data_IF_351719448546
#
_entry.id   IF_351719448546
#
_cell.length_a   1.000
_cell.length_b   1.000
_cell.length_c   1.000
_cell.angle_alpha   90.00
_cell.angle_beta   90.00
_cell.angle_gamma   90.00
#
_symmetry.space_group_name_H-M   'P 1'
#
loop_
_entity.id
_entity.type
_entity.pdbx_description
1 polymer ?
#
# COMPACT_ATOMS: atom_id res chain seq x y z
N UNK A 1 -11.35 -29.18 -16.80
CA UNK A 1 -11.27 -28.71 -15.57
C UNK A 1 -11.15 -27.33 -15.47
N UNK A 2 -12.33 -26.72 -14.84
CA UNK A 2 -12.78 -25.19 -14.68
C UNK A 2 -11.43 -24.50 -14.28
N UNK A 3 -10.67 -23.95 -15.14
CA UNK A 3 -9.74 -22.96 -13.95
C UNK A 3 -10.21 -22.32 -12.99
N UNK A 4 -10.59 -22.36 -11.81
CA UNK A 4 -11.35 -21.47 -10.63
C UNK A 4 -10.92 -20.21 -10.83
N UNK A 5 -11.86 -19.10 -11.85
CA UNK A 5 -11.00 -17.79 -11.72
C UNK A 5 -10.42 -17.20 -10.70
N UNK A 6 -9.20 -17.85 -9.98
CA UNK A 6 -8.34 -16.97 -8.80
C UNK A 6 -8.59 -15.17 -8.79
N UNK A 7 -8.86 -14.61 -7.79
CA UNK A 7 -8.83 -13.75 -7.65
C UNK A 7 -7.18 -13.11 -7.25
N UNK A 8 -6.76 -12.16 -7.82
CA UNK A 8 -5.14 -11.68 -8.15
C UNK A 8 -5.52 -10.41 -7.22
N UNK A 9 -4.43 -10.62 -6.10
CA UNK A 9 -4.13 -9.08 -5.78
C UNK A 9 -2.37 -9.21 -5.91
N UNK A 10 -2.14 -7.82 -6.44
CA UNK A 10 -1.14 -6.88 -6.70
C UNK A 10 -0.55 -6.66 -5.27
N UNK A 11 0.40 -6.66 -5.08
CA UNK A 11 1.21 -5.98 -3.52
C UNK A 11 2.67 -5.06 -3.90
N UNK A 12 2.34 -3.55 -3.81
CA UNK A 12 3.81 -3.17 -4.08
C UNK A 12 4.65 -3.32 -3.08
N UNK A 13 5.91 -3.00 -2.92
CA UNK A 13 7.05 -3.23 -2.02
C UNK A 13 7.12 -4.37 -1.39
N UNK A 14 6.58 -5.81 -2.08
CA UNK A 14 5.73 -6.82 -1.31
C UNK A 14 7.27 -8.23 -1.37
N UNK A 15 8.68 -7.87 -1.13
CA UNK A 15 9.49 -8.68 -0.97
C UNK A 15 10.04 -8.70 0.35
N UNK A 16 9.39 -8.18 1.45
CA UNK A 16 9.66 -7.55 2.93
C UNK A 16 8.03 -7.05 3.55
N UNK A 17 8.46 -7.21 5.15
CA UNK A 17 7.71 -6.50 5.95
C UNK A 17 6.57 -6.94 5.47
N UNK A 18 5.65 -5.93 5.98
CA UNK A 18 4.03 -5.63 5.96
C UNK A 18 3.80 -5.91 4.87
N UNK A 19 4.16 -5.78 3.03
CA UNK A 19 4.21 -5.86 2.00
C UNK A 19 4.19 -7.52 1.59
N UNK A 20 4.94 -7.71 2.19
CA UNK A 20 5.76 -9.57 2.47
C UNK A 20 4.08 -10.59 3.09
N UNK A 21 4.00 -10.01 4.10
CA UNK A 21 3.06 -10.63 4.95
C UNK A 21 1.74 -10.35 4.40
N UNK A 22 1.30 -9.02 4.09
CA UNK A 22 -0.04 -8.56 3.02
C UNK A 22 -0.09 -9.81 2.38
N UNK A 23 1.01 -10.08 1.32
CA UNK A 23 0.99 -11.22 0.17
C UNK A 23 0.78 -12.19 0.98
N UNK A 24 1.75 -12.75 1.88
CA UNK A 24 1.30 -14.14 2.84
C UNK A 24 -0.15 -14.40 3.28
N UNK A 25 -0.89 -13.84 3.78
CA UNK A 25 -2.11 -13.83 4.51
C UNK A 25 -3.31 -13.72 3.53
N UNK A 26 -3.15 -13.03 2.25
CA UNK A 26 -3.99 -12.91 1.01
C UNK A 26 -3.57 -14.26 -0.24
N UNK A 27 -2.35 -14.49 0.36
CA UNK A 27 -2.38 -16.10 -0.39
C UNK A 27 -2.99 -17.51 0.12
N UNK A 28 -2.75 -17.43 1.48
CA UNK A 28 -3.27 -18.43 2.37
C UNK A 28 -5.30 -18.29 2.31
N UNK A 29 -6.14 -16.94 2.23
CA UNK A 29 -7.18 -16.75 1.55
C UNK A 29 -7.39 -16.90 0.61
N UNK A 30 -6.42 -17.87 -0.76
CA UNK A 30 -6.50 -18.14 -1.77
C UNK A 30 -6.66 -17.21 -2.73
N UNK A 31 -6.18 -15.89 -2.86
CA UNK A 31 -5.50 -15.40 -3.86
C UNK A 31 -4.49 -15.78 -4.39
N UNK A 32 -4.60 -15.35 -5.85
CA UNK A 32 -2.82 -15.29 -6.75
C UNK A 32 -2.35 -14.15 -6.24
N UNK A 33 -1.18 -14.03 -5.80
CA UNK A 33 -0.40 -12.63 -4.71
C UNK A 33 0.78 -12.73 -5.59
N UNK A 34 0.81 -11.08 -6.06
CA UNK A 34 1.83 -10.66 -7.42
C UNK A 34 2.51 -9.98 -6.54
N UNK A 35 3.70 -9.88 -6.20
CA UNK A 35 4.57 -9.19 -5.43
C UNK A 35 5.52 -8.56 -6.22
N UNK A 36 5.10 -7.25 -5.98
CA UNK A 36 5.74 -6.12 -6.72
C UNK A 36 7.00 -5.59 -5.94
N UNK A 37 8.01 -5.74 -6.15
CA UNK A 37 9.57 -4.99 -5.95
C UNK A 37 10.26 -4.73 -7.18
N UNK A 38 11.11 -3.73 -6.85
CA UNK A 38 11.76 -3.12 -7.71
C UNK A 38 13.56 -3.65 -7.60
N UNK A 39 13.59 -4.74 -6.64
CA UNK A 39 14.78 -5.80 -7.05
C UNK A 39 14.36 -6.88 -7.41
N UNK A 40 14.92 -7.56 -8.42
CA UNK A 40 14.80 -8.90 -8.73
C UNK A 40 14.96 -10.02 -7.97
N UNK A 41 16.19 -9.81 -7.33
CA UNK A 41 16.52 -10.80 -7.02
C UNK A 41 15.71 -11.31 -5.33
N UNK A 42 15.61 -9.90 -4.75
CA UNK A 42 14.75 -10.24 -3.35
C UNK A 42 13.39 -10.31 -3.39
N UNK A 43 12.70 -10.10 -5.21
CA UNK A 43 11.53 -10.04 -5.29
C UNK A 43 11.50 -11.70 -5.30
N UNK A 44 12.04 -12.67 -6.46
CA UNK A 44 12.22 -14.01 -6.53
C UNK A 44 12.25 -14.92 -5.16
N UNK A 45 13.07 -14.03 -4.47
CA UNK A 45 13.39 -15.02 -3.45
C UNK A 45 12.14 -14.88 -2.10
N UNK A 46 11.27 -13.85 -2.84
CA UNK A 46 10.10 -13.96 -1.70
C UNK A 46 8.56 -14.49 -1.87
N UNK A 47 8.55 -14.43 -3.81
CA UNK A 47 7.93 -15.67 -4.21
C UNK A 47 8.39 -17.47 -3.92
N UNK A 48 9.21 -17.71 -3.80
CA UNK A 48 10.38 -18.97 -3.72
C UNK A 48 9.64 -19.31 -2.17
N UNK A 49 9.62 -18.26 -1.19
CA UNK A 49 9.49 -18.59 0.48
C UNK A 49 8.03 -19.13 -0.03
N UNK A 50 7.38 -17.82 -0.35
CA UNK A 50 5.35 -18.32 -0.71
C UNK A 50 5.25 -19.55 -1.06
N UNK A 51 5.64 -19.74 -2.51
CA UNK A 51 5.59 -21.20 -3.21
C UNK A 51 6.13 -21.93 -2.23
N UNK A 52 6.92 -22.13 -1.09
CA UNK A 52 7.25 -23.28 -0.04
C UNK A 52 6.28 -23.68 0.72
N UNK A 53 5.81 -22.18 1.04
CA UNK A 53 4.16 -22.41 1.58
C UNK A 53 2.92 -22.81 1.22
N UNK A 54 2.77 -23.10 -0.06
CA UNK A 54 1.99 -23.56 -1.06
C UNK A 54 0.96 -22.40 -1.18
N UNK A 55 1.26 -21.26 -1.44
CA UNK A 55 0.75 -20.00 -1.63
C UNK A 55 1.34 -19.52 -3.36
N UNK A 56 0.03 -19.42 -4.02
CA UNK A 56 0.28 -19.15 -5.58
C UNK A 56 0.58 -17.77 -5.58
N UNK A 57 1.96 -17.27 -5.99
CA UNK A 57 2.85 -16.00 -5.50
C UNK A 57 3.45 -16.34 -6.74
N UNK A 58 3.52 -14.76 -7.43
CA UNK A 58 4.31 -14.30 -8.73
C UNK A 58 4.82 -12.97 -8.26
N UNK A 59 6.88 -13.06 -8.67
CA UNK A 59 7.16 -12.06 -8.62
C UNK A 59 6.73 -11.34 -9.72
N UNK A 60 6.98 -9.77 -9.41
CA UNK A 60 6.23 -8.68 -10.72
C UNK A 60 7.42 -7.49 -10.61
N UNK A 61 8.44 -7.76 -11.65
CA UNK A 61 9.05 -6.56 -11.47
C UNK A 61 8.65 -5.34 -11.26
N UNK A 62 8.36 -4.49 -10.44
CA UNK A 62 8.07 -2.86 -10.47
C UNK A 62 8.57 -2.11 -9.87
N UNK A 63 9.27 -1.15 -10.13
CA UNK A 63 9.70 -0.14 -9.86
C UNK A 63 8.67 1.31 -9.34
N UNK A 64 7.89 1.87 -8.47
CA UNK A 64 6.93 2.71 -8.73
C UNK A 64 7.43 4.52 -8.86
N UNK A 65 8.56 4.23 -8.90
CA UNK A 65 8.97 5.54 -9.31
C UNK A 65 9.92 5.24 -10.99
N UNK A 66 9.49 4.80 -11.59
CA UNK A 66 9.42 4.14 -13.10
C UNK A 66 8.68 3.94 -13.94
N UNK A 67 8.04 5.19 -14.71
CA UNK A 67 6.69 4.71 -15.21
C UNK A 67 6.60 3.72 -16.45
N UNK A 68 7.67 3.54 -17.21
CA UNK A 68 8.22 2.10 -18.07
C UNK A 68 7.77 1.04 -17.36
N UNK A 69 8.34 0.81 -15.76
CA UNK A 69 8.48 -0.55 -15.26
C UNK A 69 6.79 -0.39 -14.63
N UNK A 70 6.50 0.58 -14.40
CA UNK A 70 4.83 0.51 -14.10
C UNK A 70 4.04 0.08 -15.31
N UNK A 71 4.40 0.42 -16.62
CA UNK A 71 4.08 -0.10 -17.55
C UNK A 71 3.85 -1.55 -17.96
N UNK A 72 5.20 -1.67 -17.83
CA UNK A 72 5.24 -3.24 -18.35
C UNK A 72 4.72 -4.13 -17.19
N UNK A 73 4.60 -3.87 -15.75
CA UNK A 73 4.13 -4.60 -14.94
C UNK A 73 2.43 -4.59 -15.45
N UNK A 74 1.72 -3.70 -15.67
CA UNK A 74 0.39 -3.69 -16.11
C UNK A 74 -0.03 -4.33 -17.43
N UNK A 75 0.95 -4.54 -18.46
CA UNK A 75 0.92 -5.17 -19.41
C UNK A 75 0.92 -6.55 -19.60
N UNK A 76 2.00 -7.06 -18.13
CA UNK A 76 2.14 -8.28 -17.91
C UNK A 76 0.98 -9.08 -17.37
N UNK A 77 0.47 -8.27 -16.39
CA UNK A 77 -1.05 -8.45 -15.39
C UNK A 77 -1.90 -8.50 -16.32
N UNK A 78 -2.43 -8.00 -17.22
CA UNK A 78 -3.27 -7.95 -18.34
C UNK A 78 -3.21 -8.72 -18.97
N UNK A 79 -1.80 -9.27 -19.52
CA UNK A 79 -1.87 -10.42 -20.31
C UNK A 79 -2.19 -11.44 -19.81
N UNK A 80 -1.79 -11.78 -18.25
CA UNK A 80 -1.51 -13.34 -17.95
C UNK A 80 -2.79 -13.53 -16.50
N UNK A 81 -3.84 -12.35 -16.57
CA UNK A 81 -4.65 -12.45 -15.52
C UNK A 81 -5.84 -11.78 -16.36
N UNK A 82 -5.50 -10.94 -16.77
CA UNK A 82 -6.62 -9.64 -17.98
C UNK A 82 -7.56 -9.07 -16.70
N UNK A 83 -7.83 -9.20 -15.58
CA UNK A 83 -8.14 -8.41 -14.74
C UNK A 83 -7.09 -8.46 -13.11
N UNK A 84 -7.74 -7.30 -12.15
CA UNK A 84 -7.29 -7.26 -10.78
C UNK A 84 -8.09 -6.66 -10.11
N UNK A 85 -8.27 -7.62 -9.03
CA UNK A 85 -9.21 -7.43 -8.04
C UNK A 85 -8.79 -7.22 -6.67
N UNK A 86 -7.46 -7.12 -6.45
CA UNK A 86 -7.02 -6.22 -5.37
C UNK A 86 -5.37 -5.61 -5.46
N UNK A 87 -5.32 -4.12 -5.61
CA UNK A 87 -4.34 -3.23 -5.50
C UNK A 87 -4.17 -3.02 -4.27
N UNK A 88 -2.79 -2.92 -3.62
CA UNK A 88 -1.59 -2.83 -2.32
C UNK A 88 -0.87 -1.86 -2.49
N UNK A 89 -0.93 -0.52 -2.38
CA UNK A 89 -0.02 0.54 -2.64
C UNK A 89 0.48 0.71 -1.52
N UNK A 90 1.74 -0.71 -0.90
CA UNK A 90 2.57 -0.55 0.29
C UNK A 90 3.87 0.28 0.00
N UNK A 91 4.63 0.35 -0.92
CA UNK A 91 5.58 0.53 -1.28
C UNK A 91 5.79 2.05 -0.51
N UNK A 92 6.71 2.20 0.06
CA UNK A 92 7.32 3.06 0.63
C UNK A 92 8.73 3.78 1.54
N UNK A 93 9.10 4.81 1.55
CA UNK A 93 10.23 5.51 2.71
C UNK A 93 10.55 6.62 3.11
N UNK A 94 11.30 6.52 4.61
CA UNK A 94 11.38 7.36 5.13
C UNK A 94 12.80 7.71 4.55
N UNK A 95 13.50 9.11 4.55
CA UNK A 95 14.53 9.48 4.53
C UNK A 95 14.96 10.51 5.34
N UNK A 96 14.42 10.87 6.23
CA UNK A 96 14.46 12.12 6.90
C UNK A 96 15.49 11.75 8.69
N UNK A 97 15.39 10.13 9.01
CA UNK A 97 16.21 9.81 10.09
C UNK A 97 16.38 10.08 11.27
N UNK A 98 15.45 11.44 11.82
CA UNK A 98 15.12 11.83 12.96
C UNK A 98 15.77 13.74 12.51
N UNK A 99 16.12 13.99 11.25
CA UNK A 99 16.45 15.20 11.24
C UNK A 99 14.95 16.79 11.47
N UNK A 100 15.63 17.59 11.56
CA UNK A 100 14.15 18.26 11.89
C UNK A 100 13.86 18.93 10.36
N UNK A 101 13.12 19.56 10.02
CA UNK A 101 12.50 19.87 9.29
C UNK A 101 13.17 21.07 8.42
N UNK A 102 14.07 21.86 9.69
CA UNK A 102 14.73 23.11 9.32
C UNK A 102 16.24 22.43 8.22
N UNK A 103 16.28 21.09 8.74
CA UNK A 103 17.91 20.52 8.61
C UNK A 103 17.61 19.88 7.24
N UNK A 104 16.56 19.66 6.65
CA UNK A 104 16.05 18.55 5.49
C UNK A 104 16.38 19.64 4.43
N UNK A 105 17.00 18.90 2.89
CA UNK A 105 17.12 19.35 1.34
C UNK A 105 15.84 19.25 1.16
N UNK A 106 16.00 19.79 0.32
CA UNK A 106 15.12 19.22 -1.09
C UNK A 106 14.72 17.96 -1.81
N UNK A 107 15.45 17.76 -1.51
CA UNK A 107 16.06 16.59 -2.34
C UNK A 107 15.38 15.30 -1.51
N UNK A 108 15.26 15.44 -0.52
CA UNK A 108 14.56 14.38 0.92
C UNK A 108 13.09 14.58 0.48
N UNK A 109 12.73 15.74 0.60
CA UNK A 109 11.05 15.99 0.17
C UNK A 109 10.97 15.20 -1.57
N UNK A 110 12.10 15.61 -2.47
CA UNK A 110 11.59 14.95 -3.53
C UNK A 110 11.45 13.69 -3.84
N UNK A 111 12.24 12.89 -3.32
CA UNK A 111 12.59 11.49 -2.88
C UNK A 111 11.68 11.20 -1.93
N UNK A 112 11.38 11.35 -0.99
CA UNK A 112 9.98 10.71 0.00
C UNK A 112 8.88 11.21 -1.37
N UNK A 113 8.26 12.16 -1.80
CA UNK A 113 7.11 12.31 -2.57
C UNK A 113 7.09 11.68 -3.35
N UNK A 114 8.54 11.12 -4.57
CA UNK A 114 8.41 10.42 -5.29
C UNK A 114 8.23 8.77 -5.65
N UNK A 115 8.40 8.57 -4.02
CA UNK A 115 7.80 6.90 -3.85
C UNK A 115 6.54 6.70 -3.44
N UNK A 116 6.57 7.79 -2.39
CA UNK A 116 5.01 7.54 -1.82
C UNK A 116 3.89 8.20 -2.18
N UNK A 117 4.36 8.78 -2.82
CA UNK A 117 2.54 10.02 -3.28
C UNK A 117 2.74 9.91 -5.05
N UNK A 118 4.03 10.17 -5.67
CA UNK A 118 4.11 10.51 -7.07
C UNK A 118 3.82 8.77 -7.77
N UNK A 119 4.77 7.96 -7.37
CA UNK A 119 4.89 6.45 -7.61
C UNK A 119 3.63 5.52 -7.46
N UNK A 120 3.11 5.90 -6.10
CA UNK A 120 1.86 5.24 -5.73
C UNK A 120 0.30 5.88 -6.70
N UNK A 121 0.40 7.27 -7.08
CA UNK A 121 -0.57 7.56 -8.28
C UNK A 121 -0.44 6.84 -9.43
N UNK A 122 0.74 7.15 -9.95
CA UNK A 122 0.65 6.26 -11.09
C UNK A 122 0.41 4.88 -11.42
N UNK A 123 0.81 4.38 -10.16
CA UNK A 123 0.61 2.68 -10.28
C UNK A 123 -0.90 2.72 -10.03
N UNK A 124 -1.64 3.34 -9.35
CA UNK A 124 -2.98 2.98 -9.24
C UNK A 124 -3.93 3.69 -10.95
N UNK A 125 -3.33 4.75 -10.90
CA UNK A 125 -3.67 5.20 -12.38
C UNK A 125 -3.36 4.19 -13.32
N UNK A 126 -2.13 3.40 -13.27
CA UNK A 126 -2.07 2.52 -14.50
C UNK A 126 -2.68 1.26 -14.22
N UNK A 127 -3.35 0.88 -13.30
CA UNK A 127 -3.89 -0.53 -12.68
C UNK A 127 -5.30 -0.26 -12.81
N UNK A 128 -5.61 1.03 -12.92
CA UNK A 128 -6.98 1.22 -12.42
C UNK A 128 -8.01 0.66 -13.92
N UNK A 129 -7.56 0.48 -15.03
CA UNK A 129 -8.39 -0.24 -16.03
C UNK A 129 -8.25 -1.72 -16.00
N UNK A 130 -7.60 -2.48 -15.02
CA UNK A 130 -7.79 -3.77 -14.67
C UNK A 130 -8.89 -3.61 -13.37
N UNK A 131 -8.53 -3.27 -12.82
CA UNK A 131 -9.71 -3.19 -11.61
C UNK A 131 -10.95 -2.99 -11.84
N UNK A 132 -11.23 -2.10 -13.05
CA UNK A 132 -12.71 -1.71 -13.43
C UNK A 132 -13.50 -3.35 -13.98
N UNK A 133 -12.25 -4.05 -14.76
CA UNK A 133 -12.42 -5.46 -14.78
C UNK A 133 -12.76 -6.60 -13.89
N UNK A 134 -12.44 -6.18 -12.79
CA UNK A 134 -12.83 -7.11 -11.58
C UNK A 134 -14.56 -6.65 -11.33
N UNK A 135 -15.07 -8.05 -10.56
CA UNK A 135 -16.21 -7.93 -10.04
C UNK A 135 -16.27 -7.01 -8.68
N UNK A 136 -15.66 -6.89 -8.10
CA UNK A 136 -15.13 -6.46 -6.36
C UNK A 136 -13.89 -5.73 -6.34
N UNK A 137 -13.67 -4.70 -7.34
CA UNK A 137 -12.04 -4.22 -7.01
C UNK A 137 -11.97 -3.79 -5.87
N UNK A 138 -10.61 -3.47 -5.23
CA UNK A 138 -10.25 -3.28 -4.20
C UNK A 138 -8.91 -2.41 -3.98
N UNK A 139 -8.69 -1.02 -3.76
CA UNK A 139 -7.39 -0.25 -3.94
C UNK A 139 -7.15 -0.12 -2.14
N UNK A 140 -6.15 -0.46 -1.46
CA UNK A 140 -5.65 -0.46 -0.02
C UNK A 140 -4.66 0.68 -0.60
N UNK A 141 -4.61 2.21 0.15
CA UNK A 141 -2.90 2.50 -0.20
C UNK A 141 -2.55 2.71 1.28
N UNK A 142 -1.28 2.14 1.72
CA UNK A 142 -0.85 2.40 2.71
C UNK A 142 0.03 3.60 3.27
N UNK A 143 -1.36 4.20 4.40
CA UNK A 143 -0.92 5.78 4.58
C UNK A 143 0.11 5.14 5.89
N UNK A 144 -0.37 6.12 6.96
CA UNK A 144 0.38 5.93 8.73
C UNK A 144 -0.59 7.19 9.30
N UNK A 145 -0.67 6.52 10.77
CA UNK A 145 -1.31 7.78 11.62
C UNK A 145 -0.49 9.07 11.83
N UNK A 146 0.10 9.22 11.12
CA UNK A 146 1.72 10.77 10.89
C UNK A 146 0.67 11.19 9.48
N UNK A 147 -0.31 10.67 8.54
CA UNK A 147 -0.49 11.13 7.81
C UNK A 147 -1.78 11.90 8.65
N UNK A 148 -2.38 11.85 9.83
CA UNK A 148 -3.20 12.90 10.16
C UNK A 148 -2.90 13.99 10.89
N UNK A 149 -4.06 15.09 10.02
CA UNK A 149 -3.74 16.48 11.02
C UNK A 149 -4.32 16.13 12.20
N UNK A 150 -5.00 15.75 13.15
CA UNK A 150 -5.88 15.49 14.35
C UNK A 150 -4.37 14.59 15.26
N UNK A 151 -3.53 13.61 14.51
CA UNK A 151 -2.44 12.87 15.46
C UNK A 151 -1.39 13.86 15.85
N UNK A 152 -1.00 14.68 14.58
CA UNK A 152 0.16 15.15 15.06
C UNK A 152 0.16 16.77 14.95
N UNK A 153 -1.43 16.98 15.82
CA UNK A 153 -1.65 18.40 16.62
C UNK A 153 -1.86 17.91 18.20
N UNK A 154 -1.67 16.83 18.67
CA UNK A 154 -1.30 16.03 20.06
C UNK A 154 0.03 16.36 20.07
N UNK A 155 0.41 17.01 21.47
CA UNK A 155 1.81 17.00 22.15
C UNK A 155 2.43 15.65 21.81
N UNK A 156 3.28 15.59 21.43
CA UNK A 156 3.91 15.02 20.61
C UNK A 156 5.87 14.87 20.89
N UNK A 157 6.41 13.85 20.67
CA UNK A 157 7.72 13.75 21.32
C UNK A 157 8.26 14.21 19.91
N UNK A 158 9.23 15.14 19.76
CA UNK A 158 9.93 15.81 18.46
C UNK A 158 10.38 14.66 17.73
N UNK A 159 11.28 13.46 18.11
CA UNK A 159 11.50 12.16 17.60
C UNK A 159 10.70 12.03 16.24
N UNK A 160 9.63 12.07 16.72
CA UNK A 160 8.36 11.70 15.60
C UNK A 160 7.94 13.33 14.36
N UNK A 161 8.84 14.15 14.61
CA UNK A 161 8.71 15.14 13.63
C UNK A 161 9.02 15.30 12.20
N UNK A 162 8.54 14.28 11.51
CA UNK A 162 8.96 13.71 10.01
C UNK A 162 8.21 14.24 9.07
N UNK A 163 9.05 15.92 8.46
CA UNK A 163 8.57 16.61 7.14
C UNK A 163 7.18 16.03 6.09
N UNK A 164 8.75 15.10 5.66
CA UNK A 164 8.64 14.69 4.23
C UNK A 164 7.82 13.56 4.47
N UNK A 165 8.03 12.80 4.99
CA UNK A 165 7.18 11.39 5.39
C UNK A 165 5.20 11.79 5.72
N UNK A 166 5.08 12.56 6.58
CA UNK A 166 4.11 13.29 7.61
C UNK A 166 3.21 13.63 5.96
N UNK A 167 3.99 14.43 5.72
CA UNK A 167 3.04 15.13 4.36
C UNK A 167 3.08 14.57 3.08
N UNK A 168 4.00 13.43 3.14
CA UNK A 168 3.62 12.57 2.02
C UNK A 168 2.35 11.69 2.22
N UNK A 169 2.07 10.93 3.52
CA UNK A 169 1.08 10.47 3.75
C UNK A 169 -0.14 11.14 3.88
N UNK A 170 -0.27 12.31 4.31
CA UNK A 170 -1.17 13.19 4.15
C UNK A 170 -1.58 13.28 2.35
N UNK A 171 -0.91 13.39 1.90
CA UNK A 171 -0.95 13.75 0.27
C UNK A 171 -1.73 12.24 -0.44
N UNK A 172 -1.48 11.23 0.11
CA UNK A 172 -1.94 9.71 -0.16
C UNK A 172 -3.00 9.54 0.39
N UNK A 173 -3.81 10.35 1.75
CA UNK A 173 -4.88 10.06 2.02
C UNK A 173 -5.70 10.90 1.62
N UNK A 174 -5.37 12.07 0.67
CA UNK A 174 -5.77 13.24 0.30
C UNK A 174 -6.18 12.31 -1.24
N UNK A 175 -5.68 11.58 -1.98
CA UNK A 175 -5.81 11.28 -2.98
C UNK A 175 -6.19 9.73 -3.13
N UNK A 176 -6.74 9.19 -1.82
CA UNK A 176 -7.17 8.30 -1.79
C UNK A 176 -9.17 8.75 -1.36
N UNK A 177 -8.88 10.13 -0.74
CA UNK A 177 -10.71 10.54 -1.05
C UNK A 177 -11.06 11.23 -2.16
N UNK A 178 -10.08 11.71 -3.09
CA UNK A 178 -9.78 12.13 -4.23
C UNK A 178 -10.49 11.04 -5.07
N UNK A 179 -9.65 10.19 -5.30
CA UNK A 179 -10.23 9.04 -6.24
C UNK A 179 -11.78 8.38 -5.95
N UNK A 180 -11.78 8.10 -4.62
CA UNK A 180 -13.39 7.68 -3.53
C UNK A 180 -14.01 8.27 -4.83
N UNK A 181 -14.12 9.55 -4.87
CA UNK A 181 -15.07 10.53 -5.41
C UNK A 181 -15.11 10.28 -7.25
N UNK A 182 -14.23 9.90 -7.81
CA UNK A 182 -14.20 9.26 -9.20
C UNK A 182 -14.70 7.96 -9.14
N UNK A 183 -14.46 7.43 -8.61
CA UNK A 183 -14.82 5.86 -8.31
C UNK A 183 -16.65 5.82 -7.64
N UNK A 184 -17.07 6.80 -7.45
CA UNK A 184 -18.34 6.58 -6.54
C UNK A 184 -19.35 6.22 -8.10
N UNK A 185 -20.00 4.85 -7.78
CA UNK A 185 -20.91 4.61 -8.77
C UNK A 185 -20.44 3.25 -8.91
N UNK A 186 -19.50 3.17 -9.01
CA UNK A 186 -18.54 1.80 -8.98
C UNK A 186 -18.29 0.57 -8.15
N UNK A 187 -18.06 -0.38 -8.43
CA UNK A 187 -18.18 -1.46 -7.38
C UNK A 187 -16.62 -1.81 -6.74
N UNK A 188 -15.60 -0.63 -6.88
CA UNK A 188 -14.55 -0.33 -6.50
C UNK A 188 -14.46 0.53 -5.17
N UNK A 189 -13.81 -0.22 -4.05
CA UNK A 189 -13.34 0.28 -2.92
C UNK A 189 -12.30 0.51 -2.69
N UNK A 190 -11.81 2.43 -2.56
CA UNK A 190 -10.26 2.42 -1.98
C UNK A 190 -9.83 3.08 -0.55
N UNK A 191 -9.52 2.88 -0.01
CA UNK A 191 -9.01 3.48 1.46
C UNK A 191 -7.58 3.44 1.67
N UNK A 192 -7.58 4.46 2.90
CA UNK A 192 -6.37 4.64 3.54
C UNK A 192 -6.48 3.62 4.69
N UNK A 193 -5.19 2.61 4.92
CA UNK A 193 -4.75 1.61 6.21
C UNK A 193 -3.64 2.52 7.25
N UNK A 194 -3.61 2.61 8.27
CA UNK A 194 -2.52 2.91 8.83
C UNK A 194 -1.83 1.41 9.62
N UNK A 195 -1.20 1.06 9.44
CA UNK A 195 -0.41 -0.22 10.28
C UNK A 195 -0.03 -0.38 11.55
N UNK A 196 -0.18 0.90 11.94
CA UNK A 196 0.58 1.12 13.34
C UNK A 196 2.70 1.47 12.89
N UNK A 197 3.09 1.87 14.34
CA UNK A 197 4.45 1.47 14.12
C UNK A 197 5.00 0.29 14.12
N UNK A 198 5.33 0.14 13.19
CA UNK A 198 5.41 -1.78 12.64
C UNK A 198 7.72 -2.00 12.86
N UNK A 199 7.57 -2.80 13.20
CA UNK A 199 9.20 -3.26 13.70
C UNK A 199 9.30 -4.01 11.85
N UNK A 200 9.74 -2.70 11.08
CA UNK A 200 10.42 -3.18 9.91
C UNK A 200 11.97 -1.91 9.55
N UNK A 201 12.39 -2.58 8.35
CA UNK A 201 13.54 -1.63 7.72
C UNK A 201 13.78 -0.07 7.83
N UNK A 202 12.15 0.08 7.31
CA UNK A 202 11.57 1.41 7.60
C UNK A 202 12.18 2.28 8.45
N UNK A 203 12.35 1.81 9.73
CA UNK A 203 12.14 2.62 10.64
C UNK A 203 13.25 1.86 11.68
N UNK A 204 14.39 1.26 11.14
CA UNK A 204 15.34 0.35 11.71
C UNK A 204 14.76 -0.45 13.05
N UNK A 205 13.85 -1.16 12.78
CA UNK A 205 12.82 -2.14 13.23
C UNK A 205 12.84 -1.67 14.91
N UNK A 206 12.43 -0.47 15.05
CA UNK A 206 12.44 0.06 16.18
C UNK A 206 11.04 -0.15 16.60
N UNK A 207 10.06 -0.75 15.53
CA UNK A 207 8.60 -0.69 16.09
C UNK A 207 8.39 -1.59 17.09
N UNK A 208 6.79 -1.12 17.25
CA UNK A 208 6.05 -2.13 18.78
C UNK A 208 5.64 -3.52 18.10
N UNK A 209 5.01 -3.29 16.77
CA UNK A 209 3.63 -3.76 16.19
C UNK A 209 4.68 -4.99 15.67
N UNK A 210 4.16 -6.34 15.13
CA UNK A 210 4.91 -7.33 14.64
C UNK A 210 4.16 -6.55 12.79
N UNK A 211 4.47 -7.58 12.08
CA UNK A 211 4.16 -6.86 10.58
C UNK A 211 3.10 -7.94 10.15
N UNK A 212 2.99 -9.02 11.10
CA UNK A 212 1.63 -9.52 11.07
C UNK A 212 0.57 -8.54 11.85
N UNK A 213 0.60 -7.96 12.76
CA UNK A 213 -0.80 -7.30 13.28
C UNK A 213 -0.46 -6.31 12.46
N UNK A 214 0.19 -5.51 11.44
CA UNK A 214 0.16 -4.54 10.97
C UNK A 214 -0.70 -5.03 9.30
N UNK A 215 -0.27 -6.11 9.00
CA UNK A 215 -1.03 -6.49 7.84
C UNK A 215 -2.85 -6.44 8.27
N UNK A 216 -3.34 -6.59 9.78
CA UNK A 216 -4.79 -7.36 9.33
C UNK A 216 -5.51 -6.04 9.21
N UNK A 217 -4.82 -4.52 9.61
CA UNK A 217 -5.65 -3.55 9.12
C UNK A 217 -5.99 -3.68 7.09
N UNK A 218 -4.79 -3.78 6.84
CA UNK A 218 -4.74 -4.38 5.53
C UNK A 218 -5.79 -5.06 4.72
N UNK A 219 -5.39 -6.36 5.36
CA UNK A 219 -6.11 -7.59 4.83
C UNK A 219 -7.81 -6.86 5.04
N UNK A 220 -7.84 -6.53 6.06
CA UNK A 220 -9.34 -6.21 5.96
C UNK A 220 -9.99 -5.21 5.56
N UNK A 221 -9.41 -4.33 5.04
CA UNK A 221 -10.22 -3.45 3.59
C UNK A 221 -9.75 -3.64 2.50
N UNK A 222 -8.98 -4.61 2.05
CA UNK A 222 -8.83 -5.81 0.81
C UNK A 222 -9.59 -6.39 0.76
N UNK A 223 -10.63 -6.67 1.64
CA UNK A 223 -11.35 -7.60 1.53
C UNK A 223 -12.60 -7.60 1.66
N UNK A 224 -12.99 -6.13 1.64
CA UNK A 224 -14.63 -5.63 1.95
C UNK A 224 -15.69 -6.21 1.46
N UNK A 225 -16.53 -6.31 2.06
CA UNK A 225 -17.79 -6.74 0.95
C UNK A 225 -18.39 -5.64 -0.03
N UNK A 226 -19.11 -5.23 -0.44
CA UNK A 226 -19.86 -4.13 -1.50
C UNK A 226 -20.32 -3.40 -0.66
N UNK A 227 -21.06 -3.40 0.52
CA UNK A 227 -21.68 -2.34 1.25
C UNK A 227 -20.16 -1.71 2.33
N UNK A 228 -19.07 -2.03 2.02
CA UNK A 228 -17.78 -1.43 2.67
C UNK A 228 -17.87 -0.25 2.51
N UNK A 229 -16.48 0.16 4.00
CA UNK A 229 -16.55 1.95 3.36
C UNK A 229 -16.01 2.22 2.05
N UNK A 230 -15.84 3.43 1.60
CA UNK A 230 -14.94 4.03 0.60
C UNK A 230 -14.35 5.77 0.75
N UNK A 231 -12.93 5.65 0.61
CA UNK A 231 -12.56 7.52 0.67
C UNK A 231 -12.54 7.69 2.43
N UNK A 232 -12.58 5.98 3.02
CA UNK A 232 -12.27 6.18 4.40
C UNK A 232 -10.68 6.33 4.68
N UNK A 233 -10.37 6.30 6.02
CA UNK A 233 -8.94 6.07 6.60
C UNK A 233 -9.27 5.85 7.67
N UNK A 234 -8.32 4.58 7.90
CA UNK A 234 -8.43 3.61 9.35
C UNK A 234 -7.16 2.64 10.31
N UNK A 235 -7.61 2.21 11.12
CA UNK A 235 -6.35 1.34 11.54
C UNK A 235 -7.10 0.61 12.22
N UNK A 236 -6.53 -0.04 13.06
CA UNK A 236 -7.01 -1.31 14.03
C UNK A 236 -8.05 -1.35 14.65
N UNK A 237 -7.90 -0.33 15.13
CA UNK A 237 -9.32 0.93 16.14
C UNK A 237 -10.50 1.26 15.70
N UNK A 238 -10.51 1.33 14.01
CA UNK A 238 -11.58 1.78 13.17
C UNK A 238 -11.03 2.65 12.59
N UNK A 239 -11.93 3.55 12.44
CA UNK A 239 -11.86 4.92 11.35
C UNK A 239 -10.61 6.32 12.34
N UNK A 240 -9.61 6.77 11.72
CA UNK A 240 -8.72 7.21 11.84
C UNK A 240 -9.35 8.69 11.39
N UNK A 241 -9.36 9.71 12.53
CA UNK A 241 -9.79 11.26 11.98
C UNK A 241 -8.84 12.09 10.98
N UNK A 242 -9.13 12.61 10.05
CA UNK A 242 -8.52 13.73 9.51
C UNK A 242 -8.41 14.52 10.08
N UNK A 243 -9.21 15.16 10.67
CA UNK A 243 -9.05 16.36 11.77
C UNK A 243 -9.94 16.70 12.72
N UNK A 244 -9.26 17.20 13.69
CA UNK A 244 -9.84 17.05 15.16
C UNK A 244 -10.82 18.37 14.97
N UNK A 245 -12.05 18.31 14.99
CA UNK A 245 -12.83 19.18 15.58
C UNK A 245 -12.73 19.76 17.06
N UNK A 246 -12.39 21.13 17.45
CA UNK A 246 -12.73 21.28 18.74
C UNK A 246 -14.36 21.16 19.57
#
# INVERSE_FOLDING_TARGET
MYMKNLKTALITGANQGIGFETARELGVMGFTVLLGARNEDRGKKAEEVLLKEGINARFVLLDVTKKDSINKAVALVDKDYGSLDILINNAGIAVEKGRQPSQLEIEDLKETFETNFFGLFEVTKGFLPLLIKSTAGRIVNVSSGRGSFANNTKPVDKSLNALAYNSSKAAVNMLTLTFSKELEGTKIKINSAAPGYTITALNDFKGHRTVEQAANIIIKLATLDENGPSGGFFDENGNVPWWKYK
#
